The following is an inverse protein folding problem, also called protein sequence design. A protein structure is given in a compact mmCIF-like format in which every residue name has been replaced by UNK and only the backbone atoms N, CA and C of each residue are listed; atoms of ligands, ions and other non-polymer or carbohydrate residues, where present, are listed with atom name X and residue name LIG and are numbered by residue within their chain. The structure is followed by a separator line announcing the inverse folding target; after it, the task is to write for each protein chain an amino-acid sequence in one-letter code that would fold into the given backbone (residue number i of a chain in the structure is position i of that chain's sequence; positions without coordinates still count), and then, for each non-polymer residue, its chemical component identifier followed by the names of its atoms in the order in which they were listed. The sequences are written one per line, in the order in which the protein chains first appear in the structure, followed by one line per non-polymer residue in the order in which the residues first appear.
data_IF_037977943002
#
_entry.id   IF_037977943002
#
_cell.length_a   1.000
_cell.length_b   1.000
_cell.length_c   1.000
_cell.angle_alpha   90.00
_cell.angle_beta   90.00
_cell.angle_gamma   90.00
#
_symmetry.space_group_name_H-M   'P 1'
#
loop_
_entity.id
_entity.type
_entity.pdbx_description
1 polymer ?
#
# COMPACT_ATOMS: atom_id res chain seq x y z
N UNK A 1 -17.25 -1.87 20.89
CA UNK A 1 -17.38 -0.35 21.85
C UNK A 1 -16.01 0.16 23.01
N UNK A 2 -14.80 -0.29 22.72
CA UNK A 2 -13.75 0.79 23.33
C UNK A 2 -13.33 1.31 22.16
N UNK A 3 -13.78 1.97 21.22
CA UNK A 3 -12.84 2.91 19.98
C UNK A 3 -13.02 4.37 20.46
N UNK A 4 -14.31 4.52 21.25
CA UNK A 4 -14.75 5.75 21.55
C UNK A 4 -13.84 6.55 22.22
N UNK A 5 -12.93 5.99 22.88
CA UNK A 5 -11.99 6.95 23.58
C UNK A 5 -10.79 8.08 22.44
N UNK A 6 -11.04 7.63 21.49
CA UNK A 6 -10.03 8.30 20.58
C UNK A 6 -10.43 9.18 19.19
N UNK A 7 -12.09 9.73 19.55
CA UNK A 7 -12.61 10.63 18.73
C UNK A 7 -12.46 12.02 18.98
N UNK A 8 -10.90 12.44 18.76
CA UNK A 8 -10.65 14.11 19.11
C UNK A 8 -11.40 15.50 18.68
N UNK A 9 -12.15 15.63 17.66
CA UNK A 9 -13.34 15.96 16.81
C UNK A 9 -14.40 15.73 17.18
N UNK A 10 -15.10 16.43 17.03
CA UNK A 10 -16.66 16.34 16.84
C UNK A 10 -16.90 16.12 15.53
N UNK A 11 -17.97 15.29 15.11
CA UNK A 11 -18.38 14.76 13.81
C UNK A 11 -18.40 15.65 13.05
N UNK A 12 -19.06 16.88 13.11
CA UNK A 12 -19.32 17.61 11.26
C UNK A 12 -17.51 18.02 11.58
N UNK A 13 -16.69 18.38 12.31
CA UNK A 13 -15.60 19.29 12.03
C UNK A 13 -14.86 18.15 11.34
N UNK A 14 -14.97 16.78 11.83
CA UNK A 14 -14.05 15.54 11.32
C UNK A 14 -14.55 15.10 9.36
N UNK A 15 -15.80 15.34 9.35
CA UNK A 15 -16.40 15.57 7.85
C UNK A 15 -15.81 16.52 7.03
N UNK A 16 -15.68 17.84 7.73
CA UNK A 16 -15.28 19.01 7.29
C UNK A 16 -14.13 18.73 6.96
N UNK A 17 -13.44 17.95 7.49
CA UNK A 17 -11.47 17.95 7.82
C UNK A 17 -11.71 17.36 6.29
N UNK A 18 -12.36 15.92 6.32
CA UNK A 18 -12.10 14.18 5.67
C UNK A 18 -12.48 15.43 3.87
N UNK A 19 -13.61 16.38 3.81
CA UNK A 19 -14.00 16.56 2.72
C UNK A 19 -12.98 17.83 1.80
N UNK A 20 -12.22 18.61 2.78
CA UNK A 20 -10.95 19.45 2.50
C UNK A 20 -9.84 18.48 2.06
N UNK A 21 -9.29 17.45 2.64
CA UNK A 21 -8.40 16.40 2.27
C UNK A 21 -8.96 16.35 0.73
N UNK A 22 -9.97 15.35 0.46
CA UNK A 22 -10.56 15.26 -1.07
C UNK A 22 -10.53 16.19 -1.67
N UNK A 23 -11.06 17.32 -1.64
CA UNK A 23 -10.93 18.62 -2.34
C UNK A 23 -9.56 18.51 -2.61
N UNK A 24 -8.36 18.78 -1.60
CA UNK A 24 -6.97 19.20 -1.77
C UNK A 24 -6.20 17.80 -3.13
N UNK A 25 -6.65 16.64 -2.81
CA UNK A 25 -6.02 15.44 -3.65
C UNK A 25 -6.74 15.73 -5.16
N UNK A 26 -8.32 16.27 -5.46
CA UNK A 26 -8.62 16.72 -6.41
C UNK A 26 -7.53 17.77 -7.41
N UNK A 27 -7.86 18.44 -6.25
CA UNK A 27 -7.33 19.69 -6.68
C UNK A 27 -5.71 19.38 -7.33
N UNK A 28 -4.99 18.72 -6.80
CA UNK A 28 -3.73 18.26 -7.05
C UNK A 28 -3.40 17.58 -8.50
N UNK A 29 -4.80 16.57 -8.16
CA UNK A 29 -5.04 15.52 -9.27
C UNK A 29 -5.06 16.42 -10.48
N UNK A 30 -5.80 17.78 -10.40
CA UNK A 30 -5.97 18.61 -11.74
C UNK A 30 -5.08 19.15 -12.40
N UNK A 31 -3.86 19.38 -11.60
CA UNK A 31 -2.87 20.09 -11.92
C UNK A 31 -1.60 19.19 -12.20
N UNK A 32 -2.02 17.64 -12.76
CA UNK A 32 -1.19 16.62 -13.65
C UNK A 32 0.39 16.92 -13.34
N UNK A 33 0.50 16.64 -11.93
CA UNK A 33 1.81 17.20 -10.97
C UNK A 33 3.02 15.88 -11.37
N UNK A 34 2.54 14.85 -12.10
CA UNK A 34 3.70 14.12 -13.12
C UNK A 34 4.60 14.15 -13.40
N UNK A 35 5.58 13.60 -13.65
CA UNK A 35 6.77 13.89 -14.87
C UNK A 35 6.06 13.19 -16.15
N UNK A 36 6.56 14.13 -17.51
CA UNK A 36 6.36 13.18 -18.52
C UNK A 36 7.02 11.97 -18.71
N UNK A 37 8.32 11.57 -18.09
CA UNK A 37 8.86 10.12 -18.09
C UNK A 37 7.89 9.03 -17.62
N UNK A 38 7.69 9.91 -16.25
CA UNK A 38 6.29 8.99 -15.37
C UNK A 38 4.87 8.82 -16.07
N UNK A 39 4.63 10.11 -16.49
CA UNK A 39 3.24 9.65 -17.88
C UNK A 39 2.96 9.08 -18.57
N UNK A 40 4.38 8.96 -19.45
CA UNK A 40 4.50 7.99 -20.72
C UNK A 40 5.27 6.64 -20.22
N UNK A 41 5.60 6.23 -19.19
CA UNK A 41 5.92 4.59 -18.73
C UNK A 41 4.66 3.96 -18.27
N UNK A 42 3.55 5.00 -17.06
CA UNK A 42 2.67 4.87 -16.63
C UNK A 42 1.43 4.31 -16.79
N UNK A 43 1.03 5.64 -17.81
CA UNK A 43 0.14 5.48 -19.19
C UNK A 43 0.20 4.49 -20.06
N UNK A 44 1.57 4.45 -20.53
CA UNK A 44 1.97 3.65 -21.96
C UNK A 44 2.17 2.42 -21.30
N UNK A 45 2.49 1.65 -20.47
CA UNK A 45 2.79 0.33 -20.38
C UNK A 45 1.55 -0.77 -20.82
N UNK A 46 0.46 -0.15 -21.06
CA UNK A 46 -0.66 -1.28 -21.54
C UNK A 46 -0.87 -1.29 -23.31
N UNK A 47 0.24 -0.87 -23.69
CA UNK A 47 0.42 -1.33 -25.19
C UNK A 47 1.40 -2.31 -25.05
N UNK A 48 1.51 -2.42 -24.28
CA UNK A 48 2.90 -3.41 -24.42
C UNK A 48 2.30 -5.25 -23.40
N UNK A 49 3.14 -6.29 -23.78
CA UNK A 49 2.73 -7.61 -22.94
C UNK A 49 3.32 -7.75 -21.95
N UNK A 50 3.08 -7.69 -20.83
CA UNK A 50 3.49 -8.04 -19.14
C UNK A 50 4.77 -8.29 -19.37
N UNK A 51 5.74 -8.22 -18.80
CA UNK A 51 6.88 -8.25 -18.17
C UNK A 51 7.97 -7.68 -19.49
N UNK A 52 7.60 -7.16 -20.65
CA UNK A 52 8.32 -6.20 -21.91
C UNK A 52 9.27 -5.73 -21.62
N UNK A 53 10.17 -5.50 -21.89
CA UNK A 53 11.26 -4.38 -22.04
C UNK A 53 11.06 -3.08 -23.16
N UNK A 54 10.37 -3.73 -23.90
CA UNK A 54 9.76 -2.58 -25.05
C UNK A 54 8.94 -0.92 -24.45
N UNK A 55 8.48 -0.84 -23.07
CA UNK A 55 8.44 0.18 -23.05
C UNK A 55 9.29 0.87 -22.71
N UNK A 56 9.40 1.96 -23.03
CA UNK A 56 10.76 3.24 -23.00
C UNK A 56 10.50 4.57 -22.76
N UNK A 57 11.18 5.18 -21.33
CA UNK A 57 10.87 6.56 -21.27
C UNK A 57 11.34 7.92 -21.99
N UNK A 58 11.41 9.11 -21.87
CA UNK A 58 11.41 10.02 -22.89
C UNK A 58 13.01 10.20 -22.85
N UNK A 59 13.77 9.59 -22.32
CA UNK A 59 15.52 9.20 -22.47
C UNK A 59 15.55 7.88 -23.27
N UNK A 60 14.93 7.38 -24.21
CA UNK A 60 15.00 6.01 -24.76
C UNK A 60 15.44 5.10 -23.48
N UNK A 61 15.35 5.02 -22.62
CA UNK A 61 15.74 3.92 -21.10
C UNK A 61 14.41 3.09 -20.96
N UNK A 62 15.10 1.61 -21.35
CA UNK A 62 14.10 1.01 -21.28
C UNK A 62 13.81 0.55 -20.05
N UNK A 63 12.30 0.46 -20.05
CA UNK A 63 11.52 0.76 -18.63
C UNK A 63 10.78 -0.20 -18.29
N UNK A 64 10.85 -1.69 -17.67
CA UNK A 64 10.14 -3.10 -17.58
C UNK A 64 8.88 -3.00 -17.33
N UNK A 65 7.83 -3.19 -18.14
CA UNK A 65 6.32 -3.77 -17.90
C UNK A 65 6.34 -4.05 -16.71
N UNK A 66 5.13 -4.24 -15.66
CA UNK A 66 5.27 -4.09 -14.40
C UNK A 66 5.30 -5.68 -13.67
N UNK A 67 6.27 -5.77 -12.47
CA UNK A 67 6.36 -6.75 -11.59
C UNK A 67 5.85 -8.12 -11.56
N UNK A 68 4.83 -8.04 -11.36
CA UNK A 68 3.48 -8.82 -11.40
C UNK A 68 2.12 -8.93 -12.10
N UNK A 69 1.40 -9.84 -12.61
CA UNK A 69 0.01 -9.73 -13.26
C UNK A 69 -0.69 -9.20 -12.06
N UNK A 70 -0.53 -9.92 -11.15
CA UNK A 70 -1.73 -8.88 -10.59
C UNK A 70 -1.46 -6.94 -10.35
N UNK A 71 -0.40 -6.40 -10.51
CA UNK A 71 -0.57 -5.26 -10.95
C UNK A 71 -0.66 -5.24 -12.01
N UNK A 72 -0.25 -5.77 -12.98
CA UNK A 72 -0.74 -5.31 -14.58
C UNK A 72 -2.35 -5.56 -14.47
N UNK A 73 -2.49 -6.64 -14.04
CA UNK A 73 -4.44 -6.39 -14.50
C UNK A 73 -4.87 -5.30 -13.93
N UNK A 74 -5.05 -4.68 -12.83
CA UNK A 74 -5.44 -3.83 -12.03
C UNK A 74 -5.14 -2.38 -13.02
N UNK A 75 -3.71 -2.20 -12.71
CA UNK A 75 -3.29 -0.99 -13.54
C UNK A 75 -3.41 -1.03 -15.05
N UNK A 76 -4.18 -1.79 -15.68
CA UNK A 76 -4.73 -1.50 -17.12
C UNK A 76 -5.75 -0.59 -17.63
N UNK A 77 -6.27 -0.46 -16.48
CA UNK A 77 -7.11 0.90 -16.81
C UNK A 77 -6.92 2.13 -17.15
N UNK A 78 -5.33 2.52 -16.81
CA UNK A 78 -4.49 3.62 -17.05
C UNK A 78 -4.47 3.15 -18.97
N UNK A 79 -4.88 2.52 -19.83
CA UNK A 79 -5.06 2.60 -20.91
C UNK A 79 -5.94 4.26 -21.13
N UNK A 80 -7.07 3.91 -20.46
CA UNK A 80 -8.17 5.10 -21.10
C UNK A 80 -7.69 6.45 -20.49
N UNK A 81 -5.98 6.38 -20.15
CA UNK A 81 -5.54 7.70 -19.84
C UNK A 81 -5.60 7.80 -18.32
N UNK A 82 -4.60 9.23 -17.91
CA UNK A 82 -4.50 9.57 -16.67
C UNK A 82 -5.85 10.14 -16.38
N UNK A 83 -6.97 10.89 -16.40
CA UNK A 83 -7.95 11.64 -15.88
C UNK A 83 -8.95 10.16 -15.64
N UNK A 84 -9.14 9.39 -16.47
CA UNK A 84 -10.06 8.13 -16.25
C UNK A 84 -9.79 7.05 -15.38
N UNK A 85 -8.04 6.91 -14.99
CA UNK A 85 -7.13 6.14 -14.25
C UNK A 85 -7.51 7.20 -12.48
N UNK A 86 -7.25 8.31 -12.53
CA UNK A 86 -6.71 8.96 -11.12
C UNK A 86 -8.64 9.25 -11.00
N UNK A 87 -9.42 9.72 -11.53
CA UNK A 87 -10.84 9.69 -11.17
C UNK A 87 -11.25 8.13 -10.64
N UNK A 88 -10.95 7.28 -11.12
CA UNK A 88 -11.23 6.14 -10.81
C UNK A 88 -11.22 5.93 -9.10
N UNK A 89 -9.27 5.80 -8.98
CA UNK A 89 -8.72 5.42 -7.95
C UNK A 89 -8.89 6.41 -6.86
N UNK A 90 -9.29 8.22 -7.48
CA UNK A 90 -9.49 8.68 -6.21
C UNK A 90 -10.96 8.65 -5.61
N UNK A 91 -12.22 8.22 -6.46
CA UNK A 91 -13.25 7.39 -6.64
C UNK A 91 -13.48 6.27 -5.44
N UNK A 92 -12.61 5.25 -5.89
CA UNK A 92 -11.81 4.32 -4.85
C UNK A 92 -11.76 4.81 -3.47
N UNK A 93 -10.85 5.64 -3.43
CA UNK A 93 -10.42 6.21 -2.30
C UNK A 93 -10.93 7.35 -1.48
N UNK A 94 -12.07 7.69 -1.85
CA UNK A 94 -12.53 8.59 -1.28
C UNK A 94 -13.98 7.36 -0.60
N UNK A 95 -14.42 6.28 -0.94
CA UNK A 95 -15.09 5.44 -0.96
C UNK A 95 -14.54 4.55 0.46
N UNK A 96 -13.13 4.29 0.36
CA UNK A 96 -11.99 3.63 1.32
C UNK A 96 -12.21 4.68 2.91
N UNK A 97 -11.68 6.06 2.95
CA UNK A 97 -12.00 6.40 3.69
C UNK A 97 -13.29 6.74 4.25
N UNK A 98 -14.60 6.86 3.67
CA UNK A 98 -15.89 6.39 4.15
C UNK A 98 -15.63 5.40 5.22
N UNK A 99 -15.86 4.46 4.41
CA UNK A 99 -15.05 3.39 5.40
C UNK A 99 -14.53 2.97 6.57
N UNK A 100 -13.61 3.38 6.32
CA UNK A 100 -12.49 3.34 7.53
C UNK A 100 -13.05 4.07 8.40
N UNK A 101 -13.43 5.86 8.44
CA UNK A 101 -13.94 6.86 8.90
C UNK A 101 -15.34 6.13 9.80
N UNK A 102 -16.22 5.61 9.32
CA UNK A 102 -17.43 4.62 9.96
C UNK A 102 -17.02 3.29 10.79
N UNK A 103 -15.83 3.30 10.31
CA UNK A 103 -15.40 1.63 11.17
C UNK A 103 -14.40 1.72 12.43
N UNK A 104 -13.41 2.90 12.12
CA UNK A 104 -12.35 2.90 13.10
C UNK A 104 -12.17 4.28 13.68
N UNK A 105 -11.21 4.70 14.92
CA UNK A 105 -10.99 5.91 15.05
C UNK A 105 -10.41 6.63 14.53
N UNK A 106 -10.67 8.03 14.69
CA UNK A 106 -10.60 9.16 13.96
C UNK A 106 -8.59 9.33 14.24
N UNK A 107 -8.01 8.85 14.75
CA UNK A 107 -6.45 8.90 14.54
C UNK A 107 -6.12 7.96 13.14
N UNK A 108 -6.86 6.75 13.46
CA UNK A 108 -6.54 5.18 12.09
C UNK A 108 -6.83 6.36 10.65
N UNK A 109 -8.07 7.10 11.04
CA UNK A 109 -8.99 8.02 9.53
C UNK A 109 -7.84 8.74 9.43
N UNK A 110 -7.06 9.61 10.15
CA UNK A 110 -6.19 10.25 9.52
C UNK A 110 -4.67 9.87 8.91
N UNK A 111 -4.37 8.80 9.44
CA UNK A 111 -3.64 7.97 9.49
C UNK A 111 -4.04 7.36 7.82
N UNK A 112 -5.18 6.89 7.11
CA UNK A 112 -5.63 6.15 6.22
C UNK A 112 -5.49 7.57 5.32
N UNK A 113 -5.96 8.49 5.44
CA UNK A 113 -6.14 9.67 4.85
C UNK A 113 -4.99 10.47 4.23
N UNK A 114 -3.88 10.56 5.35
CA UNK A 114 -2.50 10.92 4.68
C UNK A 114 -1.56 10.16 4.03
N UNK A 115 -1.88 8.57 4.40
CA UNK A 115 -0.96 7.61 3.63
C UNK A 115 -1.48 7.40 2.06
N UNK A 116 -2.96 7.67 1.84
CA UNK A 116 -3.98 7.44 0.55
C UNK A 116 -3.32 8.82 -0.02
N UNK A 117 -2.80 10.02 0.04
CA UNK A 117 -2.78 11.18 -0.21
C UNK A 117 -1.10 11.07 -0.98
N UNK A 118 -0.43 10.25 -0.14
CA UNK A 118 0.93 9.50 -0.83
C UNK A 118 0.82 8.82 -1.57
N UNK A 119 0.08 7.84 -1.70
CA UNK A 119 -0.44 6.60 -2.76
C UNK A 119 -1.38 7.14 -4.02
N UNK A 120 -1.71 8.05 -3.56
CA UNK A 120 -2.93 8.81 -5.15
C UNK A 120 -2.16 9.33 -5.79
N UNK A 121 -1.07 10.11 -4.97
CA UNK A 121 -0.18 11.75 -5.95
C UNK A 121 1.33 11.31 -6.28
N UNK A 122 1.99 11.20 -5.34
CA UNK A 122 2.89 10.69 -5.29
C UNK A 122 3.64 9.40 -5.80
N UNK A 123 3.05 8.40 -5.49
CA UNK A 123 2.89 6.60 -5.92
C UNK A 123 1.53 5.97 -6.04
N UNK A 124 1.42 6.52 -7.49
CA UNK A 124 0.09 6.01 -7.69
C UNK A 124 0.21 4.88 -8.32
N UNK A 125 1.38 4.32 -8.62
CA UNK A 125 1.78 2.86 -9.13
C UNK A 125 2.19 1.78 -7.87
N UNK A 126 1.64 2.58 -6.61
CA UNK A 126 1.20 2.02 -5.55
C UNK A 126 0.17 1.60 -4.79
N UNK A 127 -0.60 2.40 -5.36
CA UNK A 127 -2.20 2.42 -4.56
C UNK A 127 -2.92 1.25 -4.51
N UNK A 128 -2.60 0.63 -5.44
CA UNK A 128 -3.55 -1.04 -5.13
C UNK A 128 -2.79 -1.73 -4.19
N UNK A 129 -1.53 -1.88 -3.71
CA UNK A 129 -0.51 -2.09 -2.72
C UNK A 129 -0.89 -1.81 -1.10
N UNK A 130 -1.21 -0.03 -1.12
CA UNK A 130 -2.02 0.63 -0.67
C UNK A 130 -3.38 -0.23 -0.40
N UNK A 131 -4.37 -0.35 -0.90
CA UNK A 131 -5.61 -0.79 -0.32
C UNK A 131 -5.37 -2.36 0.67
N UNK A 132 -4.51 -3.62 -0.64
CA UNK A 132 -4.24 -4.05 -0.21
C UNK A 132 -3.52 -4.53 1.60
N UNK A 133 -2.82 -3.59 1.79
CA UNK A 133 -2.59 -2.96 2.64
C UNK A 133 -3.68 -2.43 4.53
N UNK A 134 -4.41 -1.87 3.66
CA UNK A 134 -5.81 -1.32 4.53
C UNK A 134 -6.69 -2.68 4.86
N UNK A 135 -7.26 -3.30 3.69
CA UNK A 135 -7.83 -4.43 3.54
C UNK A 135 -7.44 -5.37 4.61
N UNK A 136 -5.97 -5.55 4.25
CA UNK A 136 -5.08 -6.40 5.07
C UNK A 136 -5.65 -5.94 6.36
N UNK A 137 -5.44 -5.47 7.09
CA UNK A 137 -5.94 -4.87 8.75
C UNK A 137 -7.68 -5.80 9.17
N UNK A 138 -8.98 -5.80 8.17
CA UNK A 138 -9.48 -5.84 8.33
C UNK A 138 -9.91 -7.93 7.70
N UNK A 139 -8.69 -8.11 6.98
CA UNK A 139 -9.10 -9.99 6.14
C UNK A 139 -7.52 -9.70 5.74
N UNK A 140 -6.80 -10.52 6.35
CA UNK A 140 -5.48 -11.37 6.59
C UNK A 140 -4.76 -11.28 5.31
N UNK A 141 -5.58 -12.16 4.49
CA UNK A 141 -4.98 -12.54 3.08
C UNK A 141 -4.61 -11.08 2.42
N UNK A 142 -5.10 -10.45 2.43
CA UNK A 142 -4.49 -9.03 1.46
C UNK A 142 -3.44 -8.57 1.95
N UNK A 143 -3.02 -9.11 3.43
CA UNK A 143 -1.32 -8.82 3.76
C UNK A 143 -0.17 -9.40 2.35
N UNK A 144 -0.37 -10.80 2.85
CA UNK A 144 0.51 -11.21 1.32
C UNK A 144 0.10 -11.12 0.03
N UNK A 145 -0.82 -10.47 -0.67
CA UNK A 145 -1.10 -9.98 -1.68
C UNK A 145 -0.43 -8.57 -1.48
N UNK A 146 -0.39 -8.10 -0.80
CA UNK A 146 0.57 -6.84 -0.89
C UNK A 146 2.29 -6.94 -1.37
N UNK A 147 2.62 -8.09 -0.81
CA UNK A 147 4.04 -8.67 -1.36
C UNK A 147 3.78 -9.31 -2.79
N UNK A 148 2.98 -9.53 -3.22
CA UNK A 148 2.80 -10.44 -4.15
C UNK A 148 2.57 -9.96 -5.55
N UNK A 149 2.04 -8.58 -5.07
CA UNK A 149 1.96 -7.28 -6.27
C UNK A 149 3.15 -6.69 -6.23
N UNK A 150 3.80 -6.42 -5.01
CA UNK A 150 4.72 -5.72 -5.45
C UNK A 150 6.06 -6.12 -5.96
N UNK A 151 6.00 -7.43 -5.51
CA UNK A 151 7.77 -8.15 -5.95
C UNK A 151 7.21 -8.82 -7.01
N UNK A 152 8.05 -9.73 -8.27
CA UNK A 152 7.89 -10.77 -9.46
C UNK A 152 7.52 -11.66 -8.88
N UNK A 153 6.58 -12.35 -7.55
CA UNK A 153 6.33 -13.45 -7.36
C UNK A 153 5.06 -14.07 -7.73
N UNK A 154 4.30 -13.43 -8.81
CA UNK A 154 3.78 -14.13 -9.37
C UNK A 154 3.80 -14.12 -10.68
N UNK A 155 3.73 -15.16 -11.37
CA UNK A 155 4.38 -15.04 -13.21
C UNK A 155 4.99 -14.45 -13.63
N UNK A 156 6.17 -13.86 -14.01
CA UNK A 156 7.03 -14.47 -14.25
C UNK A 156 8.28 -14.84 -13.07
N UNK A 157 8.33 -15.25 -12.13
CA UNK A 157 9.26 -15.55 -10.97
C UNK A 157 10.52 -15.54 -11.75
N UNK A 158 10.23 -16.85 -12.49
CA UNK A 158 11.35 -17.37 -13.48
C UNK A 158 12.16 -16.35 -14.49
N UNK A 159 11.62 -14.91 -14.73
CA UNK A 159 12.47 -14.28 -15.58
C UNK A 159 13.63 -13.74 -15.75
N UNK A 160 14.72 -13.81 -15.74
CA UNK A 160 16.33 -13.70 -15.28
C UNK A 160 16.77 -12.16 -15.76
N UNK A 161 15.76 -11.38 -17.02
CA UNK A 161 16.02 -10.03 -17.20
C UNK A 161 15.53 -9.02 -16.17
N UNK A 162 14.09 -9.42 -15.74
CA UNK A 162 13.45 -8.88 -14.49
C UNK A 162 14.62 -8.64 -13.45
N UNK A 163 14.81 -9.79 -12.75
CA UNK A 163 15.93 -9.53 -11.46
C UNK A 163 16.79 -9.20 -11.92
N UNK A 164 17.72 -9.31 -12.93
CA UNK A 164 18.91 -8.32 -13.58
C UNK A 164 18.04 -7.19 -13.75
N UNK A 165 17.18 -6.31 -13.96
CA UNK A 165 17.02 -5.40 -14.00
C UNK A 165 16.93 -4.25 -12.65
N UNK A 166 16.31 -5.00 -11.53
CA UNK A 166 16.20 -5.20 -10.59
C UNK A 166 17.35 -4.82 -9.63
N UNK A 167 18.45 -5.70 -9.73
CA UNK A 167 20.09 -5.66 -8.98
C UNK A 167 20.89 -4.87 -9.65
N UNK A 168 20.79 -4.56 -10.96
CA UNK A 168 22.11 -3.75 -11.95
C UNK A 168 21.25 -2.78 -12.28
N UNK A 169 20.10 -2.20 -12.32
CA UNK A 169 19.44 -0.73 -13.05
C UNK A 169 19.25 0.40 -11.64
N UNK A 170 20.18 1.29 -12.62
CA UNK A 170 20.49 2.09 -10.89
C UNK A 170 18.92 3.55 -10.82
N UNK A 171 17.87 2.88 -11.63
CA UNK A 171 16.63 3.30 -11.42
C UNK A 171 15.29 2.47 -10.67
N UNK A 172 16.40 1.20 -10.41
CA UNK A 172 15.58 0.30 -9.61
C UNK A 172 15.94 0.36 -7.97
N UNK A 173 16.98 -1.25 -7.22
CA UNK A 173 17.13 -1.09 -6.10
C UNK A 173 18.35 0.13 -5.89
N UNK A 174 18.96 1.02 -7.04
CA UNK A 174 19.92 2.16 -6.54
C UNK A 174 19.31 3.13 -6.21
N UNK A 175 18.13 3.40 -6.60
CA UNK A 175 17.07 4.65 -6.44
C UNK A 175 16.63 4.98 -5.35
N UNK A 176 17.38 5.90 -4.81
CA UNK A 176 16.80 6.54 -3.12
C UNK A 176 15.75 7.11 -2.72
N UNK A 177 14.88 6.93 -4.21
CA UNK A 177 13.33 7.41 -3.86
C UNK A 177 12.85 6.14 -4.02
N UNK A 178 13.17 5.02 -4.66
CA UNK A 178 12.19 3.49 -4.32
C UNK A 178 12.54 3.34 -2.89
N UNK A 179 13.91 3.12 -2.10
CA UNK A 179 14.12 2.95 -0.73
C UNK A 179 13.05 3.84 0.27
N UNK A 180 12.95 5.15 0.05
CA UNK A 180 11.46 5.46 0.69
C UNK A 180 10.51 5.28 0.32
N UNK A 181 9.80 4.78 -1.02
CA UNK A 181 8.99 4.14 -1.03
C UNK A 181 8.75 2.82 -0.19
N UNK A 182 9.55 1.75 -0.43
CA UNK A 182 9.53 0.70 0.04
C UNK A 182 9.76 0.66 1.69
N UNK A 183 10.18 1.98 2.47
CA UNK A 183 10.08 2.25 3.64
C UNK A 183 8.44 2.38 4.31
N UNK A 184 8.04 3.56 3.83
CA UNK A 184 6.29 3.85 3.65
C UNK A 184 5.37 2.69 3.89
N UNK A 185 5.89 1.72 2.61
CA UNK A 185 4.66 0.73 2.22
C UNK A 185 4.84 -0.39 3.07
N UNK A 186 6.75 -0.81 3.90
CA UNK A 186 7.10 -1.70 4.46
C UNK A 186 6.25 -1.26 6.25
N UNK A 187 6.50 0.13 6.15
CA UNK A 187 5.97 0.44 7.76
C UNK A 187 4.48 0.97 8.17
N UNK A 188 3.68 0.91 6.69
CA UNK A 188 2.36 0.37 6.76
C UNK A 188 2.02 -0.55 6.65
N UNK A 189 2.71 -1.91 5.98
CA UNK A 189 2.32 -3.10 6.18
C UNK A 189 2.54 -3.59 7.55
N UNK A 190 3.94 -3.27 8.37
CA UNK A 190 3.68 -3.78 9.64
C UNK A 190 2.71 -2.91 10.83
N UNK A 191 2.40 -1.97 10.50
CA UNK A 191 1.04 -1.09 11.27
C UNK A 191 0.07 -2.03 10.82
N UNK A 192 -0.38 -2.23 9.67
CA UNK A 192 -1.48 -3.22 9.40
C UNK A 192 -1.71 -4.74 10.15
N UNK A 193 -0.42 -5.17 9.78
CA UNK A 193 -0.34 -6.41 10.45
C UNK A 193 -0.45 -6.59 11.81
N UNK A 194 0.07 -5.80 13.09
CA UNK A 194 0.04 -5.43 14.74
C UNK A 194 -1.47 -4.89 14.60
N UNK A 195 -2.08 -3.92 14.03
CA UNK A 195 -3.27 -3.99 14.39
C UNK A 195 -4.19 -4.90 14.04
N UNK A 196 -4.27 -5.68 13.01
CA UNK A 196 -4.62 -7.13 12.90
C UNK A 196 -4.60 -7.90 13.95
N UNK A 197 -3.41 -8.14 14.81
CA UNK A 197 -3.15 -8.74 15.34
C UNK A 197 -3.50 -8.71 16.71
N UNK A 198 -3.63 -7.82 16.82
CA UNK A 198 -4.00 -6.81 18.49
C UNK A 198 -5.76 -6.79 18.43
N UNK A 199 -6.31 -6.42 17.25
CA UNK A 199 -7.85 -6.38 17.35
C UNK A 199 -8.31 -8.39 17.28
N UNK A 200 -7.41 -9.03 16.50
CA UNK A 200 -7.73 -10.50 17.22
C UNK A 200 -7.55 -10.93 18.28
N UNK A 201 -6.61 -10.11 19.37
CA UNK A 201 -6.13 -10.53 20.65
C UNK A 201 -5.09 -11.49 20.38
N UNK A 202 -4.35 -11.82 19.71
CA UNK A 202 -2.96 -12.79 19.17
C UNK A 202 -2.25 -12.10 20.31
N UNK A 203 -2.20 -10.96 20.17
CA UNK A 203 -0.68 -10.23 21.25
C UNK A 203 -1.04 -10.48 22.35
N UNK A 204 -2.19 -10.11 23.04
CA UNK A 204 -2.30 -10.51 24.35
C UNK A 204 -2.40 -11.69 24.49
N UNK A 205 -2.76 -12.40 23.52
CA UNK A 205 -2.87 -14.56 24.20
C UNK A 205 -1.28 -14.77 24.81
N UNK A 206 -0.75 -14.28 23.70
CA UNK A 206 1.03 -14.74 23.40
C UNK A 206 1.27 -14.41 25.24
N UNK A 207 1.13 -13.30 26.13
CA UNK A 207 1.28 -12.84 27.12
C UNK A 207 0.58 -13.67 28.60
N UNK A 208 -0.49 -13.92 27.85
CA UNK A 208 -1.27 -15.23 28.87
C UNK A 208 -0.25 -16.27 29.09
N UNK A 209 0.03 -16.98 27.51
CA UNK A 209 0.64 -18.18 27.29
C UNK A 209 2.19 -18.14 28.27
N UNK A 210 2.67 -17.08 28.31
CA UNK A 210 3.80 -17.03 28.58
C UNK A 210 4.32 -16.43 30.13
N UNK A 211 2.88 -16.41 30.49
CA UNK A 211 2.15 -16.44 31.95
C UNK A 211 1.29 -17.80 33.08
N UNK A 212 1.25 -18.78 32.07
CA UNK A 212 0.97 -20.44 31.97
C UNK A 212 2.10 -21.41 31.81
N UNK A 213 3.57 -20.26 31.74
CA UNK A 213 4.40 -21.63 32.19
C UNK A 213 4.12 -21.34 33.69
N UNK A 214 3.74 -22.16 34.73
CA UNK A 214 3.67 -21.97 35.87
C UNK A 214 5.17 -22.13 36.59
N UNK A 215 5.30 -21.88 37.61
CA UNK A 215 6.60 -21.36 38.27
C UNK A 215 6.56 -22.67 38.86
N UNK A 216 5.88 -24.01 38.58
CA UNK A 216 5.72 -25.64 39.23
C UNK A 216 7.06 -26.01 38.05
N UNK A 217 7.48 -25.53 36.98
CA UNK A 217 8.16 -26.03 36.02
C UNK A 217 9.87 -25.97 36.80
N UNK A 218 9.95 -24.94 37.17
CA UNK A 218 11.20 -24.29 37.96
C UNK A 218 11.00 -25.37 39.41
N UNK A 219 10.31 -25.01 39.90
CA UNK A 219 10.00 -25.88 41.20
C UNK A 219 10.55 -27.57 41.26
N UNK A 220 10.52 -27.93 39.77
CA UNK A 220 10.75 -29.74 39.30
C UNK A 220 12.18 -29.57 39.22
N UNK A 221 12.94 -28.73 38.57
CA UNK A 221 14.08 -28.46 38.23
C UNK A 221 15.35 -28.37 39.46
N UNK A 222 14.63 -27.66 40.78
CA UNK A 222 14.98 -27.21 41.98
C UNK A 222 15.33 -28.41 42.72
N UNK A 223 14.27 -29.55 42.90
CA UNK A 223 14.46 -30.82 43.52
C UNK A 223 15.46 -31.85 43.09
N UNK A 224 16.69 -31.48 42.78
CA UNK A 224 17.35 -32.61 42.13
C UNK A 224 18.61 -32.66 43.01
#
# INVERSE_FOLDING_TARGET
MRDRILSPLDRPVLIAFLIVIQLVKLTIIISKPNSAGFLMWFYGFSKYPPYSFDNRTVGNIPFPVPYSMLWYSYYWITRYGYWAFNLTTFAIDTALIIVVASNHSQFYTGYVAQMSMYFLIVSPQDYLIFLFIILGRIRFFFLPLTILTKFPLIPPITQPAIWNFILTNPYAIHDPLNWARYVIIGSAWFVSLFLWSWDRGILTRSRMVNKILPNGFLEFIDRK
#
